data_IF_899384452986
#
_entry.id   IF_899384452986
#
_cell.length_a   1.000
_cell.length_b   1.000
_cell.length_c   1.000
_cell.angle_alpha   90.00
_cell.angle_beta   90.00
_cell.angle_gamma   90.00
#
_symmetry.space_group_name_H-M   'P 1'
#
loop_
_entity.id
_entity.type
_entity.pdbx_description
1 polymer ?
#
# COMPACT_ATOMS: atom_id res chain seq x y z
N UNK A 1 2.65 -5.25 19.29
CA UNK A 1 1.81 -6.41 19.12
C UNK A 1 1.33 -6.35 17.76
N UNK A 2 0.77 -5.29 17.17
CA UNK A 2 0.16 -4.67 15.94
C UNK A 2 0.52 -5.71 14.71
N UNK A 3 2.00 -5.73 14.92
CA UNK A 3 3.24 -6.39 13.73
C UNK A 3 3.30 -7.57 14.06
N UNK A 4 3.34 -8.36 15.15
CA UNK A 4 3.24 -9.54 15.11
C UNK A 4 2.13 -10.31 14.85
N UNK A 5 0.81 -9.84 15.39
CA UNK A 5 -0.36 -10.15 15.24
C UNK A 5 -0.53 -10.32 13.62
N UNK A 6 -0.45 -9.12 12.80
CA UNK A 6 -0.08 -8.99 10.87
C UNK A 6 0.72 -10.13 10.83
N UNK A 7 2.00 -10.09 11.12
CA UNK A 7 2.91 -11.40 10.52
C UNK A 7 2.18 -12.60 10.70
N UNK A 8 1.66 -12.58 12.05
CA UNK A 8 1.02 -14.12 12.27
C UNK A 8 0.14 -14.68 11.36
N UNK A 9 -1.17 -13.75 11.28
CA UNK A 9 -2.23 -13.91 9.78
C UNK A 9 -1.48 -14.44 8.86
N UNK A 10 -0.97 -13.45 7.72
CA UNK A 10 0.21 -13.11 6.72
C UNK A 10 0.50 -14.85 7.01
N UNK A 11 1.04 -15.22 8.06
CA UNK A 11 1.62 -16.69 7.96
C UNK A 11 0.87 -17.72 7.72
N UNK A 12 0.03 -17.34 8.42
CA UNK A 12 -1.36 -18.53 8.62
C UNK A 12 -2.10 -18.51 6.98
N UNK A 13 -2.50 -17.42 6.47
CA UNK A 13 -3.09 -17.56 5.40
C UNK A 13 -1.85 -18.03 4.36
N UNK A 14 -0.50 -17.97 4.26
CA UNK A 14 0.59 -18.65 3.89
C UNK A 14 0.36 -20.20 4.06
N UNK A 15 0.38 -20.79 5.04
CA UNK A 15 0.18 -22.11 5.61
C UNK A 15 -1.00 -23.01 4.76
N UNK A 16 -1.98 -22.08 5.47
CA UNK A 16 -3.15 -22.62 5.03
C UNK A 16 -4.07 -22.64 3.61
N UNK A 17 -3.96 -21.49 2.99
CA UNK A 17 -4.14 -21.25 1.76
C UNK A 17 -3.22 -21.29 0.47
N UNK A 18 -1.90 -21.91 0.70
CA UNK A 18 -0.77 -21.78 0.15
C UNK A 18 0.01 -20.01 -0.18
N UNK A 19 1.17 -20.18 -0.26
CA UNK A 19 1.84 -18.92 -0.45
C UNK A 19 2.07 -18.49 -2.13
N UNK A 20 1.43 -17.17 -2.61
CA UNK A 20 1.38 -16.99 -3.88
C UNK A 20 2.50 -16.09 -3.88
N UNK A 21 2.99 -16.25 -5.13
CA UNK A 21 4.36 -15.45 -5.87
C UNK A 21 3.89 -14.17 -5.54
N UNK A 22 4.61 -13.43 -4.65
CA UNK A 22 4.76 -11.86 -4.40
C UNK A 22 5.88 -11.23 -5.65
N UNK A 23 6.38 -11.97 -6.55
CA UNK A 23 7.23 -11.29 -7.82
C UNK A 23 6.52 -10.64 -8.73
N UNK A 24 7.06 -9.61 -8.96
CA UNK A 24 5.94 -8.66 -10.00
C UNK A 24 7.06 -9.09 -11.18
N UNK A 25 6.08 -10.66 -11.99
CA UNK A 25 6.32 -10.95 -12.64
C UNK A 25 5.18 -10.93 -14.13
N UNK A 26 5.82 -10.27 -15.04
CA UNK A 26 4.08 -10.18 -15.94
C UNK A 26 3.93 -11.84 -16.89
N UNK A 27 2.81 -12.18 -17.00
CA UNK A 27 2.33 -13.13 -17.48
C UNK A 27 2.12 -13.34 -18.76
N UNK A 28 0.93 -12.34 -18.75
CA UNK A 28 0.39 -11.90 -20.46
C UNK A 28 0.72 -10.45 -20.87
N UNK A 29 1.15 -9.85 -22.05
CA UNK A 29 0.57 -8.86 -22.29
C UNK A 29 0.02 -8.77 -23.50
N UNK A 30 -1.33 -7.46 -22.99
CA UNK A 30 -2.22 -7.64 -23.78
C UNK A 30 -1.47 -7.05 -25.06
N UNK A 31 -2.32 -7.40 -26.72
CA UNK A 31 -2.16 -6.79 -27.86
C UNK A 31 -2.13 -5.37 -27.74
N UNK A 32 -1.61 -4.39 -28.67
CA UNK A 32 -1.91 -3.25 -27.93
C UNK A 32 -2.17 -2.55 -27.23
N UNK A 33 -1.57 -3.12 -26.21
CA UNK A 33 -1.30 -2.19 -24.82
C UNK A 33 -0.77 -1.41 -24.38
N UNK A 34 -0.71 -0.61 -23.48
CA UNK A 34 0.18 0.08 -23.22
C UNK A 34 1.74 -0.20 -23.09
N UNK A 35 1.62 -1.49 -22.68
CA UNK A 35 2.91 -2.09 -22.05
C UNK A 35 3.67 -2.76 -22.96
N UNK A 36 2.41 -3.35 -24.02
CA UNK A 36 3.46 -3.61 -25.53
C UNK A 36 3.91 -2.86 -26.27
N UNK A 37 3.19 -1.89 -26.51
CA UNK A 37 3.84 -0.45 -26.91
C UNK A 37 5.20 0.44 -26.83
N UNK A 38 5.57 0.01 -25.92
CA UNK A 38 6.78 0.60 -24.92
C UNK A 38 8.03 -0.61 -25.17
N UNK A 39 7.12 -2.45 -25.55
CA UNK A 39 8.74 -2.93 -25.94
C UNK A 39 8.51 -3.91 -24.77
N UNK A 40 7.33 -4.32 -23.77
CA UNK A 40 7.46 -4.93 -22.35
C UNK A 40 6.75 -6.39 -23.18
N UNK A 41 6.87 -7.52 -22.81
CA UNK A 41 6.69 -9.14 -23.21
C UNK A 41 6.42 -9.45 -21.94
N UNK A 42 5.99 -10.91 -22.37
CA UNK A 42 5.56 -11.80 -21.47
C UNK A 42 6.97 -12.35 -20.73
N UNK A 43 6.80 -12.37 -19.87
CA UNK A 43 7.65 -12.98 -18.61
C UNK A 43 8.64 -12.28 -18.17
N UNK A 44 8.64 -10.46 -18.59
CA UNK A 44 9.78 -9.41 -17.75
C UNK A 44 9.18 -9.90 -15.97
N UNK A 45 10.42 -9.16 -15.78
CA UNK A 45 10.42 -9.13 -14.34
C UNK A 45 10.58 -7.50 -13.83
N UNK A 46 9.66 -6.93 -12.62
CA UNK A 46 9.66 -5.53 -12.64
C UNK A 46 10.85 -5.36 -11.80
N UNK A 47 11.92 -4.30 -12.39
CA UNK A 47 13.01 -4.30 -10.93
C UNK A 47 12.33 -3.09 -10.57
N UNK A 48 12.18 -1.77 -11.01
CA UNK A 48 11.78 -0.43 -10.71
C UNK A 48 11.12 0.11 -10.73
N UNK A 49 10.44 0.91 -10.58
CA UNK A 49 9.15 2.21 -11.02
C UNK A 49 10.01 3.63 -10.89
N UNK A 50 9.85 4.23 -11.84
CA UNK A 50 10.54 5.76 -11.71
C UNK A 50 12.14 5.67 -10.51
N UNK A 51 12.67 4.67 -10.57
CA UNK A 51 13.83 4.18 -9.92
C UNK A 51 14.04 3.95 -8.46
N UNK A 52 12.22 4.20 -8.15
CA UNK A 52 11.82 3.48 -6.96
C UNK A 52 12.23 1.76 -6.98
N UNK A 53 12.73 0.68 -6.36
CA UNK A 53 12.66 -0.70 -6.42
C UNK A 53 11.38 -1.19 -6.42
N UNK A 54 11.12 -2.34 -6.71
CA UNK A 54 9.98 -3.16 -6.80
C UNK A 54 10.37 -4.64 -6.52
N UNK A 55 10.19 -5.25 -5.56
CA UNK A 55 10.14 -6.48 -5.20
C UNK A 55 9.19 -7.37 -5.41
N UNK A 56 8.53 -6.59 -4.45
CA UNK A 56 6.81 -7.09 -5.21
C UNK A 56 5.68 -6.35 -6.26
N UNK A 57 4.98 -7.18 -6.23
CA UNK A 57 3.95 -6.66 -7.18
C UNK A 57 2.90 -6.08 -6.50
N UNK A 58 2.69 -6.11 -5.15
CA UNK A 58 1.76 -4.93 -4.44
C UNK A 58 3.01 -3.81 -4.52
N UNK A 59 4.14 -3.56 -4.34
CA UNK A 59 4.55 -2.24 -4.44
C UNK A 59 4.99 -1.81 -5.65
N UNK A 60 4.44 -2.42 -6.55
CA UNK A 60 4.42 -2.13 -8.18
C UNK A 60 3.42 -1.15 -8.41
N UNK A 61 2.15 -1.74 -8.01
CA UNK A 61 0.97 -1.74 -8.09
C UNK A 61 0.67 -0.11 -7.25
N UNK A 62 1.46 0.07 -6.09
CA UNK A 62 1.22 1.27 -5.36
C UNK A 62 2.00 2.43 -6.20
N UNK A 63 2.79 2.23 -6.50
CA UNK A 63 3.91 3.15 -7.34
C UNK A 63 3.28 3.57 -9.05
N UNK A 64 2.68 2.64 -9.28
CA UNK A 64 1.92 2.85 -10.64
C UNK A 64 0.41 3.98 -10.27
N UNK A 65 0.06 3.39 -9.10
CA UNK A 65 -1.64 4.21 -8.57
C UNK A 65 -0.73 5.58 -7.94
N UNK A 66 0.18 5.50 -7.24
CA UNK A 66 0.50 7.15 -6.26
C UNK A 66 0.45 8.01 -7.73
N UNK A 67 0.58 8.23 -8.60
CA UNK A 67 0.79 9.70 -9.28
C UNK A 67 -0.04 9.25 -10.53
N UNK A 68 -1.18 9.38 -10.44
CA UNK A 68 -2.77 9.37 -11.50
C UNK A 68 -2.31 10.03 -12.35
N UNK A 69 -1.64 11.31 -12.26
CA UNK A 69 -1.37 12.52 -13.00
C UNK A 69 -0.37 12.70 -14.08
N UNK A 70 0.39 11.53 -13.74
CA UNK A 70 1.84 11.31 -14.64
C UNK A 70 1.38 10.91 -16.09
N UNK A 71 2.20 11.87 -16.86
CA UNK A 71 2.10 10.81 -18.48
C UNK A 71 2.73 9.66 -18.96
N UNK A 72 3.99 9.24 -17.88
CA UNK A 72 4.11 8.24 -18.33
C UNK A 72 5.31 7.56 -17.03
N UNK A 73 5.20 6.46 -17.00
CA UNK A 73 6.29 5.63 -16.08
C UNK A 73 7.62 5.04 -16.77
N UNK A 74 8.63 5.43 -15.72
CA UNK A 74 10.05 4.91 -16.57
C UNK A 74 10.03 3.17 -15.28
N UNK A 75 9.62 2.35 -16.30
CA UNK A 75 9.95 0.98 -15.81
C UNK A 75 11.03 0.20 -16.07
N UNK A 76 11.84 -0.60 -14.74
CA UNK A 76 13.08 -1.25 -15.45
C UNK A 76 12.75 -2.41 -14.89
N UNK A 77 13.03 -3.30 -16.11
CA UNK A 77 12.71 -4.53 -16.39
C UNK A 77 13.44 -5.45 -16.66
N UNK A 78 13.68 -6.66 -16.21
CA UNK A 78 14.36 -7.70 -16.76
C UNK A 78 13.71 -8.95 -17.25
N UNK A 79 14.18 -9.35 -18.46
CA UNK A 79 13.66 -10.12 -19.63
C UNK A 79 14.22 -11.61 -19.22
N UNK A 80 13.56 -12.26 -20.02
CA UNK A 80 13.95 -13.89 -19.35
C UNK A 80 15.11 -14.34 -20.20
N UNK A 81 15.77 -13.62 -20.87
CA UNK A 81 16.99 -13.60 -21.66
C UNK A 81 18.30 -13.11 -20.71
N UNK A 82 17.63 -12.63 -19.69
CA UNK A 82 18.70 -11.65 -18.48
C UNK A 82 19.43 -10.51 -19.15
N UNK A 83 18.55 -9.71 -20.17
CA UNK A 83 18.75 -8.79 -20.82
C UNK A 83 18.11 -7.48 -19.50
N UNK A 84 18.41 -6.37 -19.19
CA UNK A 84 17.51 -5.59 -18.39
C UNK A 84 17.22 -3.95 -19.34
N UNK A 85 16.33 -3.82 -19.57
CA UNK A 85 15.86 -2.38 -20.42
C UNK A 85 14.88 -1.57 -19.71
N UNK A 86 14.72 -0.26 -19.60
CA UNK A 86 14.20 0.71 -19.07
C UNK A 86 13.07 1.17 -19.99
N UNK A 87 11.80 0.41 -19.64
CA UNK A 87 10.57 1.05 -20.54
C UNK A 87 10.03 2.38 -20.43
N UNK A 88 10.02 3.33 -20.93
CA UNK A 88 8.82 4.32 -21.06
C UNK A 88 7.05 3.91 -21.15
N UNK A 89 6.80 3.92 -20.43
CA UNK A 89 5.12 3.20 -20.25
C UNK A 89 4.09 4.24 -20.52
N UNK A 90 3.00 4.61 -21.35
CA UNK A 90 2.10 5.54 -20.99
C UNK A 90 0.86 5.13 -21.03
N UNK A 91 0.18 4.76 -19.79
CA UNK A 91 -0.89 4.33 -19.71
C UNK A 91 -1.86 4.48 -20.62
N UNK A 92 -2.59 3.70 -20.92
CA UNK A 92 -4.15 4.11 -22.02
C UNK A 92 -5.12 4.52 -20.48
N UNK A 93 -6.06 5.21 -20.80
CA UNK A 93 -7.44 5.48 -20.14
C UNK A 93 -8.34 4.78 -20.58
N UNK A 94 -8.82 3.85 -19.71
CA UNK A 94 -10.26 3.35 -19.77
C UNK A 94 -11.37 3.89 -18.82
N UNK A 95 -12.31 3.67 -19.35
CA UNK A 95 -13.96 3.98 -18.47
C UNK A 95 -14.72 2.37 -17.93
N UNK A 96 -14.90 2.55 -16.73
CA UNK A 96 -14.99 1.00 -16.05
C UNK A 96 -16.75 1.17 -16.33
N UNK A 97 -17.28 -0.02 -16.27
CA UNK A 97 -18.97 -0.06 -16.10
C UNK A 97 -19.44 0.94 -15.60
N UNK A 98 -19.14 1.59 -14.44
CA UNK A 98 -19.53 2.90 -13.53
C UNK A 98 -18.98 3.89 -14.10
N UNK A 99 -18.16 4.16 -15.29
CA UNK A 99 -17.97 5.30 -15.93
C UNK A 99 -16.74 6.38 -15.26
N UNK A 100 -16.21 5.29 -14.02
CA UNK A 100 -14.85 5.89 -13.40
C UNK A 100 -13.79 5.76 -14.64
N UNK A 101 -13.14 7.00 -14.91
CA UNK A 101 -11.71 6.71 -15.70
C UNK A 101 -10.56 6.15 -14.85
N UNK A 102 -10.07 4.59 -15.76
CA UNK A 102 -9.14 3.88 -14.80
C UNK A 102 -8.11 4.06 -15.65
N UNK A 103 -6.96 3.89 -15.41
CA UNK A 103 -5.78 3.99 -16.09
C UNK A 103 -5.11 2.57 -16.34
N UNK A 104 -4.81 1.57 -17.23
CA UNK A 104 -4.57 0.38 -17.31
C UNK A 104 -3.40 0.46 -18.44
N UNK A 105 -2.18 -0.33 -18.29
CA UNK A 105 -1.22 -0.94 -18.60
C UNK A 105 -1.30 -1.99 -20.19
N UNK A 106 -2.34 -2.97 -19.61
CA UNK A 106 -2.89 -4.01 -19.94
C UNK A 106 -1.84 -5.20 -19.94
N UNK A 107 -1.44 -5.56 -19.02
CA UNK A 107 -0.76 -6.52 -18.32
C UNK A 107 -1.67 -7.64 -17.47
N UNK A 108 -1.05 -8.49 -17.13
CA UNK A 108 -1.61 -9.41 -16.22
C UNK A 108 -0.39 -9.88 -15.53
N UNK A 109 -0.35 -10.41 -14.06
CA UNK A 109 0.83 -10.76 -13.45
C UNK A 109 0.76 -12.59 -12.99
N UNK A 110 1.93 -13.25 -13.15
CA UNK A 110 2.15 -14.59 -12.89
C UNK A 110 2.02 -14.88 -11.34
N UNK A 111 1.10 -15.79 -11.21
CA UNK A 111 0.57 -15.96 -9.96
C UNK A 111 0.69 -17.61 -9.78
N UNK A 112 2.18 -17.85 -8.97
CA UNK A 112 1.81 -18.91 -8.80
C UNK A 112 1.80 -19.62 -7.47
N UNK A 113 1.18 -20.89 -6.35
CA UNK A 113 0.79 -20.66 -5.22
C UNK A 113 1.70 -22.01 -5.41
N UNK A 114 3.00 -21.80 -3.73
CA UNK A 114 3.47 -22.60 -3.43
C UNK A 114 2.81 -22.94 -1.85
N UNK A 115 3.49 -23.91 -1.35
CA UNK A 115 3.32 -24.63 -0.19
C UNK A 115 4.32 -25.14 0.64
N UNK A 116 4.08 -25.17 1.93
CA UNK A 116 5.18 -25.33 2.59
C UNK A 116 5.38 -24.59 3.96
N UNK A 117 6.29 -24.72 4.51
CA UNK A 117 6.53 -24.01 5.82
C UNK A 117 7.40 -22.30 5.62
N UNK A 118 8.64 -22.51 4.86
CA UNK A 118 9.42 -22.04 4.72
C UNK A 118 9.04 -20.95 3.20
N UNK A 119 8.09 -21.76 2.51
CA UNK A 119 7.19 -20.40 1.61
C UNK A 119 6.18 -19.79 2.33
N UNK A 120 5.77 -20.31 2.93
CA UNK A 120 4.39 -19.18 4.21
C UNK A 120 5.63 -17.81 4.83
N UNK A 121 6.85 -18.34 5.67
CA UNK A 121 7.25 -17.70 5.91
C UNK A 121 8.02 -16.54 5.12
N UNK A 122 8.26 -16.59 3.98
CA UNK A 122 8.47 -15.63 3.05
C UNK A 122 7.33 -14.78 2.43
N UNK A 123 6.47 -15.51 2.01
CA UNK A 123 5.18 -14.43 1.76
C UNK A 123 4.63 -13.78 2.89
N UNK A 124 4.99 -14.36 3.94
CA UNK A 124 4.49 -13.20 5.36
C UNK A 124 5.21 -12.14 5.54
N UNK A 125 7.01 -12.36 5.34
CA UNK A 125 7.83 -11.65 5.05
C UNK A 125 7.77 -10.72 3.92
N UNK A 126 7.54 -10.80 3.23
CA UNK A 126 7.08 -9.99 1.50
C UNK A 126 6.24 -9.14 1.58
N UNK A 127 5.29 -9.63 1.90
CA UNK A 127 3.82 -8.83 2.00
C UNK A 127 3.99 -8.45 3.24
N UNK A 128 4.43 -8.60 4.33
CA UNK A 128 4.66 -7.04 5.41
C UNK A 128 5.39 -6.16 4.84
N UNK A 129 6.53 -6.27 4.45
CA UNK A 129 7.64 -5.52 3.88
C UNK A 129 7.21 -4.70 2.81
N UNK A 130 6.40 -5.12 1.75
CA UNK A 130 5.28 -4.67 0.86
C UNK A 130 4.15 -3.40 1.37
N UNK A 131 3.72 -3.84 2.44
CA UNK A 131 2.43 -3.13 2.71
C UNK A 131 3.42 -2.27 4.05
N UNK A 132 3.98 -2.49 4.51
CA UNK A 132 4.62 -1.53 5.28
C UNK A 132 5.34 0.08 4.38
N UNK A 133 6.18 -0.54 3.64
CA UNK A 133 6.51 0.70 2.57
C UNK A 133 5.79 0.99 1.75
N UNK A 134 4.65 0.71 1.28
CA UNK A 134 3.25 1.00 0.76
C UNK A 134 3.34 2.35 1.68
N UNK A 135 2.82 2.30 3.17
CA UNK A 135 3.05 3.30 3.95
C UNK A 135 3.62 4.13 4.23
N UNK A 136 4.70 4.20 3.70
CA UNK A 136 5.21 5.80 3.68
C UNK A 136 5.20 5.89 2.40
N UNK A 137 5.05 5.51 1.39
CA UNK A 137 4.43 5.72 -0.07
C UNK A 137 3.38 6.62 -0.34
N UNK A 138 2.45 5.86 0.63
CA UNK A 138 0.62 6.45 0.54
C UNK A 138 1.11 8.37 1.57
N UNK A 139 1.95 8.25 2.54
CA UNK A 139 1.70 8.86 3.76
C UNK A 139 2.86 10.52 2.23
N UNK A 140 3.98 9.91 1.44
CA UNK A 140 4.44 10.47 1.05
C UNK A 140 3.88 11.68 0.00
N UNK A 141 3.00 10.61 -0.63
CA UNK A 141 1.92 11.16 -1.86
C UNK A 141 1.16 11.63 -1.22
N UNK A 142 0.32 11.91 -0.32
CA UNK A 142 -0.62 13.07 0.65
C UNK A 142 0.16 13.93 0.52
N UNK A 143 1.07 14.29 1.34
CA UNK A 143 1.78 15.32 1.75
C UNK A 143 2.34 16.48 0.41
N UNK A 144 2.56 15.65 -0.62
CA UNK A 144 3.07 16.21 -1.97
C UNK A 144 2.30 16.56 -2.80
N UNK A 145 1.00 16.39 -2.55
CA UNK A 145 -0.04 16.40 -3.43
C UNK A 145 -0.29 15.43 -4.58
N UNK A 146 0.24 14.33 -5.05
CA UNK A 146 0.60 13.57 -5.66
C UNK A 146 -0.61 12.27 -5.37
N UNK A 147 -1.00 12.62 -4.86
CA UNK A 147 -1.95 11.46 -3.82
C UNK A 147 -3.23 12.27 -3.53
N UNK A 148 -4.55 11.79 -4.15
CA UNK A 148 -5.62 13.07 -3.75
C UNK A 148 -5.96 12.45 -2.83
N UNK A 149 -6.80 13.40 -1.68
CA UNK A 149 -7.29 12.88 -0.13
C UNK A 149 -8.48 12.12 -0.68
N UNK A 150 -8.97 12.14 -2.28
CA UNK A 150 -10.20 11.57 -2.08
C UNK A 150 -10.01 10.22 -2.48
N UNK A 151 -8.69 9.56 -2.71
CA UNK A 151 -8.36 8.50 -2.71
C UNK A 151 -8.47 7.33 -1.29
N UNK A 152 -8.38 8.68 0.14
CA UNK A 152 -8.71 8.10 1.21
C UNK A 152 -10.01 7.07 1.84
N UNK A 153 -10.00 6.28 2.04
CA UNK A 153 -11.40 5.42 2.40
C UNK A 153 -11.74 5.83 4.40
N UNK A 154 -12.66 6.66 4.51
CA UNK A 154 -12.99 6.42 5.58
C UNK A 154 -14.51 4.92 6.29
N UNK A 155 -14.93 5.47 7.39
CA UNK A 155 -15.78 4.28 7.72
C UNK A 155 -16.68 3.83 7.18
N UNK A 156 -17.48 4.69 6.14
CA UNK A 156 -18.12 3.91 5.42
C UNK A 156 -17.47 3.41 3.97
N UNK A 157 -16.48 4.15 3.84
CA UNK A 157 -15.70 3.21 2.44
C UNK A 157 -15.23 2.61 3.28
N UNK A 158 -14.59 1.94 4.32
CA UNK A 158 -14.15 0.97 5.02
C UNK A 158 -14.98 -0.73 4.74
N UNK A 159 -16.47 0.06 5.40
CA UNK A 159 -17.62 -1.19 5.69
C UNK A 159 -17.66 -1.59 4.12
N UNK A 160 -17.59 -1.00 2.86
CA UNK A 160 -17.47 -1.29 1.75
C UNK A 160 -16.76 -2.86 1.14
N UNK A 161 -15.21 -2.18 2.11
CA UNK A 161 -14.34 -2.90 1.66
C UNK A 161 -14.14 -4.54 2.67
N UNK A 162 -14.99 -4.40 3.93
CA UNK A 162 -15.58 -5.14 4.62
C UNK A 162 -16.08 -5.97 4.38
N UNK A 163 -17.09 -5.74 3.35
CA UNK A 163 -18.41 -6.36 2.67
C UNK A 163 -18.06 -7.19 1.50
N UNK A 164 -16.94 -6.59 0.58
CA UNK A 164 -15.93 -7.12 -0.34
C UNK A 164 -15.25 -8.30 -0.25
N UNK A 165 -14.62 -7.79 1.10
CA UNK A 165 -13.41 -9.08 1.89
C UNK A 165 -14.17 -10.14 2.21
N UNK A 166 -15.70 -10.45 2.94
CA UNK A 166 -16.12 -11.18 3.38
C UNK A 166 -17.07 -11.77 2.07
N UNK A 167 -17.65 -11.47 0.63
CA UNK A 167 -17.72 -11.69 -0.21
C UNK A 167 -16.58 -12.79 -0.75
N UNK A 168 -15.26 -12.24 -0.89
CA UNK A 168 -14.00 -13.30 -1.49
C UNK A 168 -13.39 -14.30 -0.71
N UNK A 169 -14.01 -14.34 0.78
CA UNK A 169 -13.85 -15.69 1.58
C UNK A 169 -12.84 -15.18 2.88
N UNK A 170 -12.94 -16.46 3.53
CA UNK A 170 -12.05 -16.21 4.75
C UNK A 170 -10.49 -15.66 4.81
N UNK A 171 -9.83 -16.11 3.73
CA UNK A 171 -8.75 -15.83 3.28
C UNK A 171 -8.84 -14.20 3.02
N UNK A 172 -9.25 -13.75 2.38
CA UNK A 172 -9.22 -12.58 2.59
C UNK A 172 -9.87 -11.41 3.36
N UNK A 173 -10.63 -11.80 4.53
CA UNK A 173 -10.61 -11.25 5.53
C UNK A 173 -9.27 -11.48 6.19
N UNK A 174 -8.65 -12.90 6.91
CA UNK A 174 -7.58 -12.47 7.13
C UNK A 174 -6.49 -11.57 6.43
N UNK A 175 -6.52 -11.73 5.85
CA UNK A 175 -5.74 -10.61 4.56
C UNK A 175 -5.90 -9.25 4.94
N UNK A 176 -7.42 -8.46 5.01
CA UNK A 176 -7.63 -7.48 5.76
C UNK A 176 -6.85 -6.87 7.07
N UNK A 177 -7.75 -8.07 7.84
CA UNK A 177 -6.87 -7.98 9.36
C UNK A 177 -5.40 -7.67 9.50
N UNK A 178 -4.93 -7.84 8.84
CA UNK A 178 -3.70 -8.19 8.99
C UNK A 178 -2.98 -6.91 8.02
N UNK A 179 -3.91 -6.32 7.16
CA UNK A 179 -3.65 -5.21 6.68
C UNK A 179 -4.02 -3.65 7.10
N UNK A 180 -4.79 -4.03 7.94
CA UNK A 180 -5.40 -2.94 9.28
C UNK A 180 -4.74 -2.95 10.49
N UNK A 181 -3.94 -4.05 10.70
CA UNK A 181 -2.92 -4.39 11.70
C UNK A 181 -1.60 -4.14 11.46
N UNK A 182 -0.99 -3.84 10.32
CA UNK A 182 0.25 -3.46 9.82
C UNK A 182 0.07 -1.50 9.61
N UNK A 183 -0.94 -1.09 9.09
CA UNK A 183 -1.75 0.76 9.54
C UNK A 183 -1.29 0.40 10.71
N UNK A 184 -2.28 0.22 11.48
CA UNK A 184 -2.73 0.62 13.07
C UNK A 184 -1.24 0.58 13.78
N UNK A 185 -0.39 -0.37 13.40
CA UNK A 185 1.04 -0.36 13.86
C UNK A 185 1.78 0.53 13.42
N UNK A 186 1.97 1.11 12.23
CA UNK A 186 2.30 1.84 11.16
C UNK A 186 2.06 3.30 11.89
N UNK A 187 0.83 3.40 11.61
CA UNK A 187 0.06 4.84 12.07
C UNK A 187 0.84 5.70 13.70
N UNK A 188 1.24 4.11 14.71
CA UNK A 188 1.13 4.85 16.17
C UNK A 188 2.72 4.79 16.30
N UNK A 189 3.73 4.56 15.51
CA UNK A 189 5.10 4.60 15.25
C UNK A 189 5.49 6.05 14.21
N UNK A 190 4.59 6.68 14.01
CA UNK A 190 4.87 7.90 13.61
C UNK A 190 4.66 9.17 14.54
N UNK A 191 5.66 10.28 14.51
CA UNK A 191 6.20 11.14 15.61
C UNK A 191 4.96 12.12 15.33
N UNK A 192 3.49 11.40 15.61
CA UNK A 192 2.32 12.47 15.31
C UNK A 192 1.53 12.66 16.75
N UNK A 193 1.02 13.85 17.24
CA UNK A 193 0.79 13.61 18.04
C UNK A 193 -0.90 12.92 18.35
N UNK A 194 -1.13 12.62 19.24
CA UNK A 194 -2.16 11.61 19.66
C UNK A 194 -1.94 10.14 19.35
N UNK A 195 -0.61 10.01 18.68
CA UNK A 195 -0.22 8.54 18.55
C UNK A 195 0.65 8.01 19.54
N UNK A 196 1.39 6.95 20.13
CA UNK A 196 2.20 6.30 20.90
C UNK A 196 3.87 7.07 20.54
N UNK A 197 4.01 7.20 18.99
CA UNK A 197 5.79 7.76 18.52
C UNK A 197 5.30 9.17 18.74
N UNK A 198 4.35 10.12 19.09
CA UNK A 198 4.80 10.84 19.32
C UNK A 198 5.17 10.63 21.25
N UNK A 199 4.51 10.49 21.56
CA UNK A 199 5.10 10.33 22.74
C UNK A 199 6.48 9.67 23.15
N UNK A 200 6.82 9.17 22.11
CA UNK A 200 8.88 8.11 22.09
C UNK A 200 9.31 9.93 21.60
N UNK A 201 8.85 10.84 21.14
CA UNK A 201 9.32 11.95 20.63
C UNK A 201 9.83 12.60 21.85
N UNK A 202 9.08 12.96 22.80
CA UNK A 202 8.96 13.63 23.97
C UNK A 202 10.08 13.02 25.01
N UNK A 203 10.18 11.82 25.34
CA UNK A 203 10.95 11.09 25.84
C UNK A 203 12.09 11.28 24.89
N UNK A 204 12.47 11.25 23.88
CA UNK A 204 14.12 11.60 23.30
C UNK A 204 13.88 13.04 23.57
N UNK A 205 13.39 14.39 23.36
CA UNK A 205 13.79 15.32 23.67
C UNK A 205 14.15 15.37 25.40
N UNK A 206 13.62 14.42 25.92
CA UNK A 206 13.61 14.59 27.45
C UNK A 206 15.24 14.09 27.62
N UNK A 207 15.43 13.01 27.33
CA UNK A 207 17.14 12.27 27.43
C UNK A 207 17.55 13.80 26.85
N UNK A 208 17.77 13.94 25.71
CA UNK A 208 18.18 15.09 24.89
C UNK A 208 18.69 16.08 25.87
N UNK A 209 17.93 16.88 26.22
CA UNK A 209 17.61 18.01 27.31
C UNK A 209 18.05 17.80 28.96
N UNK A 210 18.20 16.58 29.27
CA UNK A 210 18.49 15.97 30.89
C UNK A 210 17.38 16.66 31.73
N UNK A 211 16.58 17.06 31.42
CA UNK A 211 15.06 17.52 31.89
C UNK A 211 14.15 16.80 31.32
N UNK A 212 12.55 16.89 32.27
CA UNK A 212 11.42 16.46 31.61
C UNK A 212 10.96 17.62 31.07
N UNK A 213 10.27 17.31 30.25
CA UNK A 213 8.75 18.42 29.40
C UNK A 213 8.41 18.35 30.66
N UNK A 214 7.20 19.62 30.12
CA UNK A 214 6.18 20.57 31.49
C UNK A 214 4.60 19.20 30.75
N UNK A 215 4.14 18.24 31.56
CA UNK A 215 2.77 17.60 31.22
C UNK A 215 1.63 18.19 30.58
N UNK A 216 1.93 19.62 31.15
CA UNK A 216 0.44 20.40 30.27
C UNK A 216 0.92 20.65 28.86
N UNK A 217 2.58 20.86 28.49
CA UNK A 217 2.78 20.66 27.02
C UNK A 217 2.89 19.74 26.07
N UNK A 218 2.65 18.78 26.87
CA UNK A 218 2.44 17.29 26.41
C UNK A 218 0.88 17.31 26.27
N UNK A 219 0.68 17.28 26.75
CA UNK A 219 -0.92 17.15 26.99
C UNK A 219 -1.69 18.57 26.31
N UNK A 220 -1.44 19.28 25.97
CA UNK A 220 -2.21 20.32 24.83
C UNK A 220 -1.50 19.64 23.38
N UNK A 221 -0.23 19.53 23.59
CA UNK A 221 0.54 18.37 21.64
C UNK A 221 -0.21 17.58 21.46
N UNK A 222 -0.92 16.62 22.34
CA UNK A 222 -1.66 15.29 22.24
C UNK A 222 -3.54 15.08 21.82
N UNK A 223 -3.70 16.69 23.01
CA UNK A 223 -5.19 17.08 22.53
C UNK A 223 -5.11 17.79 21.42
N UNK A 224 -4.48 18.40 20.66
CA UNK A 224 -4.49 19.25 19.40
C UNK A 224 -4.16 18.51 18.43
N UNK A 225 -3.72 17.07 18.27
CA UNK A 225 -3.64 16.17 17.70
C UNK A 225 -4.58 15.29 17.32
N UNK A 226 -5.20 15.04 18.75
CA UNK A 226 -6.51 14.44 18.17
C UNK A 226 -7.81 15.35 17.84
N UNK A 227 -7.69 16.47 18.14
CA UNK A 227 -8.41 17.13 17.46
C UNK A 227 -8.49 17.63 15.95
N UNK A 228 -7.67 17.26 15.90
CA UNK A 228 -6.90 17.64 14.39
C UNK A 228 -7.30 16.07 12.96
N UNK A 229 -7.10 14.85 14.05
CA UNK A 229 -7.53 13.46 13.72
C UNK A 229 -8.97 13.25 13.52
N UNK A 230 -9.95 14.17 14.61
CA UNK A 230 -11.15 14.00 14.50
C UNK A 230 -12.38 14.90 13.29
N UNK A 231 -11.22 16.15 13.75
CA UNK A 231 -11.52 16.93 12.08
C UNK A 231 -11.59 16.11 10.51
N UNK A 232 -10.24 15.78 10.88
CA UNK A 232 -10.16 14.54 9.60
C UNK A 232 -10.93 13.39 8.91
N UNK A 233 -11.00 12.72 10.42
CA UNK A 233 -12.05 11.57 10.37
C UNK A 233 -13.22 12.22 9.89
N UNK A 234 -13.96 13.05 10.25
CA UNK A 234 -15.76 14.04 10.03
C UNK A 234 -15.19 14.42 8.41
N UNK A 235 -14.30 14.81 8.50
CA UNK A 235 -14.50 15.30 6.79
C UNK A 235 -14.15 13.97 6.10
N UNK A 236 -13.23 12.72 5.82
CA UNK A 236 -13.33 12.12 5.09
C UNK A 236 -14.62 11.31 5.14
N UNK A 237 -15.65 11.30 6.49
CA UNK A 237 -16.72 10.34 6.63
C UNK A 237 -17.62 11.06 5.60
N UNK A 238 -17.84 12.80 5.81
CA UNK A 238 -18.71 13.68 4.81
C UNK A 238 -18.36 13.31 3.52
N UNK A 239 -17.12 13.17 3.12
CA UNK A 239 -16.78 12.82 1.62
C UNK A 239 -16.90 11.37 1.11
N UNK A 240 -17.35 10.63 2.19
CA UNK A 240 -17.35 9.16 1.52
C UNK A 240 -19.06 9.13 2.13
N UNK A 241 -19.83 10.16 2.41
CA UNK A 241 -21.44 9.43 2.24
C UNK A 241 -22.00 10.49 1.09
N UNK A 242 -20.92 11.57 0.79
CA UNK A 242 -21.50 12.14 -0.56
C UNK A 242 -20.75 11.46 -1.62
N UNK A 243 -20.19 10.65 -1.54
CA UNK A 243 -19.52 9.84 -2.63
C UNK A 243 -20.42 8.66 -3.35
N UNK A 244 -21.54 8.04 -2.25
CA UNK A 244 -22.61 7.17 -2.33
C UNK A 244 -24.06 8.01 -3.24
N UNK A 245 -23.95 9.20 -3.07
CA UNK A 245 -24.97 10.10 -4.25
C UNK A 245 -24.63 10.19 -5.57
#
# INVERSE_FOLDING_TARGET
>A
MNFITAFVLLFAIGVIYGSTSTTPKINTVQENSAYSEAGGRNGDVILSIDGKKTKTWDRAQVLLTLDNKKEYYSIEVKHEDNTTETLKVTPKETTDENGNKTRVFGVTIYQETYHGIGHAVSYAASKFESIYQSMFTIIYGLFTGRLSMNSLSGPVGMYNIVNQSLALGLAQILYLTAYISINLGFMNFLPFPAFDGGHIVFVLIEKIRGKRVDANIEGWFHTIGFILLMLLMIFITIKDIIGLF
#
